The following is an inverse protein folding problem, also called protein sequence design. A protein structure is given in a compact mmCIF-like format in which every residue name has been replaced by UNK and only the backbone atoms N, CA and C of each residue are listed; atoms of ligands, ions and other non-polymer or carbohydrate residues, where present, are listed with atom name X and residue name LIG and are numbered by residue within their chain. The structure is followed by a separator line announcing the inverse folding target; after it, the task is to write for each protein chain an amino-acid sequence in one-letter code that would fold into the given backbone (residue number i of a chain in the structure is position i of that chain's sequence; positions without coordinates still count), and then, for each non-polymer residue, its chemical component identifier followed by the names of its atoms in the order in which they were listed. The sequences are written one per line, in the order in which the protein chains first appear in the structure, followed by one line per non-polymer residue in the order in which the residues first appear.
data_IF_114283563515
#
_entry.id   IF_114283563515
#
_cell.length_a   1.000
_cell.length_b   1.000
_cell.length_c   1.000
_cell.angle_alpha   90.00
_cell.angle_beta   90.00
_cell.angle_gamma   90.00
#
_symmetry.space_group_name_H-M   'P 1'
#
loop_
_entity.id
_entity.type
_entity.pdbx_description
1 polymer ?
#
# COMPACT_ATOMS: atom_id res chain seq x y z
N UNK A 1 -26.91 -8.78 -20.64
CA UNK A 1 -27.69 -9.43 -19.25
C UNK A 1 -26.81 -10.65 -19.18
N UNK A 2 -25.64 -10.09 -18.30
CA UNK A 2 -24.68 -11.20 -17.91
C UNK A 2 -25.54 -11.62 -16.76
N UNK A 3 -26.26 -12.24 -16.21
CA UNK A 3 -26.99 -12.84 -15.15
C UNK A 3 -25.72 -13.91 -14.28
N UNK A 4 -25.20 -13.39 -13.13
CA UNK A 4 -24.97 -14.45 -11.85
C UNK A 4 -23.53 -14.54 -12.39
N UNK A 5 -22.84 -13.73 -11.86
CA UNK A 5 -20.94 -13.96 -11.18
C UNK A 5 -20.85 -13.87 -10.05
N UNK A 6 -21.12 -14.81 -9.14
CA UNK A 6 -21.05 -14.96 -7.57
C UNK A 6 -19.20 -15.00 -7.52
N UNK A 7 -18.15 -14.43 -7.70
CA UNK A 7 -17.34 -14.13 -7.56
C UNK A 7 -16.65 -14.48 -6.12
N UNK A 8 -16.92 -16.12 -5.28
CA UNK A 8 -16.33 -16.92 -4.46
C UNK A 8 -15.65 -17.75 -5.12
N UNK A 9 -14.35 -18.01 -5.51
CA UNK A 9 -13.62 -19.02 -5.36
C UNK A 9 -12.77 -19.55 -3.50
N UNK A 10 -13.45 -20.66 -3.36
CA UNK A 10 -13.00 -21.42 -1.98
C UNK A 10 -14.49 -21.14 -1.03
N UNK A 11 -13.93 -22.43 -0.35
CA UNK A 11 -14.87 -22.47 0.71
C UNK A 11 -14.57 -21.26 1.90
N UNK A 12 -15.32 -21.09 2.30
CA UNK A 12 -15.64 -20.49 3.76
C UNK A 12 -14.77 -20.37 4.92
N UNK A 13 -13.55 -21.31 4.46
CA UNK A 13 -12.47 -21.28 5.28
C UNK A 13 -11.87 -20.08 5.05
N UNK A 14 -11.95 -18.65 6.10
CA UNK A 14 -11.05 -17.74 6.52
C UNK A 14 -9.80 -18.03 6.12
N UNK A 15 -8.95 -17.49 4.52
CA UNK A 15 -8.09 -17.05 5.01
C UNK A 15 -7.54 -16.32 6.27
N UNK A 16 -6.84 -17.18 7.40
CA UNK A 16 -6.39 -16.57 8.67
C UNK A 16 -5.22 -15.44 8.15
N UNK A 17 -5.91 -14.60 8.48
CA UNK A 17 -4.74 -13.28 9.25
C UNK A 17 -4.02 -13.87 9.64
N UNK A 18 -2.56 -13.44 9.69
CA UNK A 18 -1.67 -13.83 11.00
C UNK A 18 -2.01 -14.11 12.14
N UNK A 19 -1.07 -14.97 13.62
CA UNK A 19 -1.58 -14.64 14.52
C UNK A 19 -1.65 -13.35 15.58
N UNK A 20 -1.59 -12.23 15.20
CA UNK A 20 -1.63 -11.35 15.44
C UNK A 20 0.25 -10.34 15.57
N UNK A 21 1.10 -11.89 15.22
CA UNK A 21 2.58 -11.57 15.85
C UNK A 21 3.48 -10.41 15.04
N UNK A 22 4.25 -9.62 15.43
CA UNK A 22 5.11 -8.87 14.65
C UNK A 22 6.49 -9.60 14.60
N UNK A 23 6.89 -9.85 13.40
CA UNK A 23 7.83 -10.87 13.38
C UNK A 23 9.39 -9.96 13.41
N UNK A 24 10.23 -10.01 13.76
CA UNK A 24 11.53 -9.62 13.44
C UNK A 24 11.97 -10.34 12.59
N UNK A 25 13.30 -9.39 11.73
CA UNK A 25 14.47 -10.32 10.34
C UNK A 25 14.64 -11.36 11.27
N UNK A 26 15.20 -11.55 12.51
CA UNK A 26 15.95 -12.83 12.60
C UNK A 26 15.10 -14.32 12.85
N UNK A 27 13.91 -14.01 13.01
CA UNK A 27 13.18 -14.94 12.95
C UNK A 27 12.64 -15.71 11.51
N UNK A 28 13.00 -14.80 10.32
CA UNK A 28 12.66 -14.74 8.90
C UNK A 28 14.04 -15.39 8.40
N UNK A 29 15.25 -15.24 8.81
CA UNK A 29 16.46 -15.39 8.18
C UNK A 29 17.34 -16.28 9.14
N UNK A 30 18.64 -16.87 8.09
CA UNK A 30 19.96 -17.43 9.17
C UNK A 30 19.42 -18.98 9.33
N UNK A 31 20.57 -20.03 9.83
CA UNK A 31 20.53 -20.51 10.33
C UNK A 31 19.63 -21.57 11.44
N UNK A 32 19.81 -20.63 12.19
CA UNK A 32 18.69 -20.76 13.63
C UNK A 32 17.06 -20.46 13.32
N UNK A 33 16.85 -19.95 12.11
CA UNK A 33 15.57 -19.39 12.00
C UNK A 33 14.68 -20.28 11.89
N UNK A 34 13.54 -19.85 12.21
CA UNK A 34 12.49 -21.48 12.37
C UNK A 34 11.83 -21.49 10.77
N UNK A 35 11.79 -19.98 9.91
CA UNK A 35 11.50 -20.39 8.64
C UNK A 35 12.53 -20.25 7.52
N UNK A 36 13.51 -20.05 7.93
CA UNK A 36 14.29 -20.40 7.03
C UNK A 36 14.56 -19.50 5.90
N UNK A 37 13.54 -18.66 5.59
CA UNK A 37 13.38 -17.68 3.99
C UNK A 37 14.94 -16.83 3.53
N UNK A 38 14.44 -16.81 2.56
CA UNK A 38 15.91 -16.47 1.95
C UNK A 38 15.73 -14.76 1.92
N UNK A 39 16.66 -14.33 2.39
CA UNK A 39 17.20 -12.88 2.38
C UNK A 39 17.45 -12.27 1.24
N UNK A 40 17.16 -11.55 0.09
CA UNK A 40 17.17 -10.76 -0.97
C UNK A 40 18.00 -9.05 -0.47
N UNK A 41 19.22 -8.94 -0.89
CA UNK A 41 20.03 -7.55 0.10
C UNK A 41 19.75 -6.78 -1.73
N UNK A 42 19.66 -5.60 -1.60
CA UNK A 42 19.93 -5.07 -2.83
C UNK A 42 21.29 -5.38 -3.44
N UNK A 43 21.41 -5.42 -4.70
CA UNK A 43 22.88 -5.73 -4.90
C UNK A 43 23.48 -4.98 -5.36
N UNK A 44 25.19 -4.46 -5.01
CA UNK A 44 25.85 -3.31 -5.24
C UNK A 44 25.86 -2.76 -6.58
N UNK A 45 25.77 -1.27 -6.15
CA UNK A 45 25.90 -0.69 -7.53
C UNK A 45 23.96 -0.77 -7.69
N UNK A 46 23.48 -1.16 -7.60
CA UNK A 46 21.75 -1.04 -7.90
C UNK A 46 21.32 0.42 -7.84
N UNK A 47 21.20 1.24 -8.14
CA UNK A 47 20.55 2.79 -8.32
C UNK A 47 19.21 2.71 -8.20
N UNK A 48 18.55 3.14 -7.42
CA UNK A 48 17.25 3.89 -7.47
C UNK A 48 17.29 5.23 -8.24
N UNK A 49 16.59 5.58 -8.93
CA UNK A 49 15.94 6.72 -9.56
C UNK A 49 15.50 7.28 -8.47
N UNK A 50 15.73 8.33 -7.55
CA UNK A 50 14.91 8.98 -7.01
C UNK A 50 14.03 9.72 -7.55
N UNK A 51 12.56 9.73 -7.13
CA UNK A 51 11.48 10.57 -7.29
C UNK A 51 11.71 11.74 -6.92
N UNK A 52 12.25 12.68 -7.79
CA UNK A 52 12.66 14.06 -7.14
C UNK A 52 11.29 15.10 -7.60
N UNK A 53 11.52 16.22 -6.87
CA UNK A 53 10.33 17.22 -7.16
C UNK A 53 11.31 18.09 -8.32
N UNK A 54 10.12 19.23 -8.71
CA UNK A 54 10.82 19.89 -9.73
C UNK A 54 11.81 21.26 -9.47
N UNK A 55 11.79 20.99 -8.09
CA UNK A 55 12.54 22.48 -7.56
C UNK A 55 14.14 21.53 -7.16
N UNK A 56 14.63 20.18 -7.19
CA UNK A 56 15.87 19.31 -7.66
C UNK A 56 16.17 18.96 -6.01
N UNK A 57 15.40 20.16 -4.79
CA UNK A 57 15.58 20.09 -3.50
C UNK A 57 15.74 19.35 -2.34
N UNK A 58 14.34 18.35 -2.36
CA UNK A 58 13.17 18.04 -1.52
C UNK A 58 13.11 16.46 -2.18
N UNK A 59 13.76 15.43 -1.35
CA UNK A 59 13.16 13.70 -1.23
C UNK A 59 11.89 13.82 -1.50
N UNK A 60 11.25 13.60 -2.39
CA UNK A 60 9.71 13.20 -2.13
C UNK A 60 9.31 12.46 -1.17
N UNK A 61 9.89 11.31 -0.67
CA UNK A 61 9.43 10.74 0.06
C UNK A 61 9.63 11.38 1.67
N UNK A 62 10.71 11.70 1.77
CA UNK A 62 10.71 12.60 3.04
C UNK A 62 9.71 13.78 3.19
N UNK A 63 9.49 14.19 2.24
CA UNK A 63 8.16 15.46 2.34
C UNK A 63 6.87 15.11 2.23
N UNK A 64 6.71 13.55 1.74
CA UNK A 64 5.21 12.89 2.04
C UNK A 64 5.66 12.45 3.13
N UNK A 65 6.16 11.91 3.87
CA UNK A 65 6.37 11.57 4.84
C UNK A 65 6.18 12.37 6.14
N UNK A 66 6.66 13.81 5.84
CA UNK A 66 6.54 14.75 6.74
C UNK A 66 5.11 15.46 6.58
N UNK A 67 4.50 15.12 5.41
CA UNK A 67 3.10 15.65 5.10
C UNK A 67 2.09 14.83 6.14
N UNK A 68 2.15 13.35 5.95
CA UNK A 68 1.27 13.00 6.74
C UNK A 68 1.64 12.79 8.37
N UNK A 69 3.15 13.16 8.44
CA UNK A 69 3.17 13.42 10.41
C UNK A 69 2.24 14.74 10.46
N UNK A 70 2.12 15.50 9.35
CA UNK A 70 1.93 17.05 9.78
C UNK A 70 0.15 17.21 9.81
N UNK A 71 -0.53 15.71 8.76
CA UNK A 71 -2.03 15.65 9.06
C UNK A 71 -2.48 15.13 9.62
N UNK A 72 -1.71 14.08 10.52
CA UNK A 72 -1.95 13.28 11.49
C UNK A 72 -2.58 13.37 12.32
N UNK A 73 -2.46 14.60 13.56
CA UNK A 73 -3.28 15.09 14.31
C UNK A 73 -4.51 15.79 14.07
N UNK A 74 -4.88 16.57 12.76
CA UNK A 74 -5.89 16.65 11.69
C UNK A 74 -7.06 15.86 11.47
N UNK A 75 -6.97 14.82 11.58
CA UNK A 75 -7.20 13.45 10.87
C UNK A 75 -7.98 12.76 12.62
N UNK A 76 -8.97 12.59 12.34
CA UNK A 76 -10.15 11.74 13.09
C UNK A 76 -9.58 10.36 12.52
N UNK A 77 -9.49 9.16 13.70
CA UNK A 77 -9.21 7.95 13.56
C UNK A 77 -10.86 6.72 14.13
N UNK A 78 -11.41 6.23 13.87
CA UNK A 78 -11.89 5.55 14.11
C UNK A 78 -11.10 4.41 14.90
N UNK A 79 -11.55 3.64 16.24
CA UNK A 79 -10.89 2.46 17.04
C UNK A 79 -10.39 1.48 16.65
N UNK A 80 -10.76 0.87 15.29
CA UNK A 80 -10.77 -0.01 13.98
C UNK A 80 -10.21 0.62 13.38
N UNK A 81 -9.94 1.98 13.10
CA UNK A 81 -8.58 2.85 12.38
C UNK A 81 -7.01 2.21 12.69
N UNK A 82 -7.27 2.49 14.08
CA UNK A 82 -5.59 2.51 15.11
C UNK A 82 -5.49 1.53 15.32
N UNK A 83 -6.28 -0.28 15.52
CA UNK A 83 -5.95 -1.42 15.93
C UNK A 83 -6.79 -2.11 14.64
N UNK A 84 -6.08 -2.60 13.84
CA UNK A 84 -6.82 -3.79 12.59
C UNK A 84 -6.17 -4.61 12.66
N UNK A 85 -6.57 -5.65 11.70
CA UNK A 85 -6.10 -7.14 11.32
C UNK A 85 -4.74 -7.03 10.62
N UNK A 86 -4.39 -6.00 9.70
CA UNK A 86 -3.30 -5.83 9.68
C UNK A 86 -2.11 -4.99 10.39
N UNK A 87 -2.51 -4.80 11.46
CA UNK A 87 -1.47 -4.13 12.24
C UNK A 87 -2.01 -3.35 13.46
N UNK A 88 -1.38 -2.25 14.17
CA UNK A 88 -1.37 -1.84 15.13
C UNK A 88 -0.78 0.15 14.82
N UNK A 89 -1.40 0.58 13.54
CA UNK A 89 -1.14 1.80 13.04
C UNK A 89 -2.32 2.81 12.79
N UNK A 90 -2.51 4.00 12.79
CA UNK A 90 -3.15 4.58 12.33
C UNK A 90 -3.44 4.61 10.75
N UNK A 91 -4.40 4.01 10.34
CA UNK A 91 -4.46 4.16 8.87
C UNK A 91 -6.10 4.65 8.08
N UNK A 92 -6.19 5.28 7.11
CA UNK A 92 -7.41 5.54 6.54
C UNK A 92 -7.07 5.28 5.02
N UNK A 93 -8.13 5.10 4.35
CA UNK A 93 -8.13 4.72 2.92
C UNK A 93 -8.83 6.53 2.20
N UNK A 94 -8.85 6.58 1.38
CA UNK A 94 -9.31 7.62 0.49
C UNK A 94 -9.30 7.13 -1.02
N UNK A 95 -10.63 7.23 -1.53
CA UNK A 95 -10.78 7.52 -2.90
C UNK A 95 -12.33 6.99 -2.97
N UNK A 96 -12.55 5.29 -4.16
CA UNK A 96 -13.66 4.93 -3.68
C UNK A 96 -13.41 3.51 -3.64
N UNK A 97 -14.99 2.81 -3.04
CA UNK A 97 -14.52 1.17 -2.69
C UNK A 97 -15.88 0.81 -3.36
N UNK A 98 -16.02 -1.11 -3.30
CA UNK A 98 -16.81 -1.39 -3.38
C UNK A 98 -17.24 -2.60 -2.15
N UNK A 99 -16.39 -2.07 -1.19
CA UNK A 99 -16.91 -2.49 0.19
C UNK A 99 -17.52 -2.44 1.08
N UNK A 100 -17.53 -3.17 2.29
CA UNK A 100 -18.50 -2.73 3.23
C UNK A 100 -20.02 -3.52 3.33
N UNK A 101 -20.49 -4.30 2.47
CA UNK A 101 -21.60 -4.45 2.28
C UNK A 101 -22.66 -3.55 0.96
N UNK A 102 -21.60 -2.70 0.67
CA UNK A 102 -22.37 -1.62 -0.64
C UNK A 102 -22.73 -2.50 -2.20
N UNK A 103 -24.15 -2.13 -2.15
CA UNK A 103 -24.56 -2.30 -3.63
C UNK A 103 -24.07 -1.91 -4.95
N UNK A 104 -23.23 -1.34 -4.68
CA UNK A 104 -22.50 -0.58 -5.95
C UNK A 104 -21.36 0.36 -5.24
N UNK A 105 -20.16 0.45 -6.45
CA UNK A 105 -19.28 1.64 -5.87
C UNK A 105 -19.48 2.91 -5.21
N UNK A 106 -18.86 3.38 -4.03
CA UNK A 106 -18.96 4.62 -3.57
C UNK A 106 -17.92 4.82 -3.07
N UNK A 107 -17.53 6.39 -3.31
CA UNK A 107 -16.58 7.30 -2.49
C UNK A 107 -16.50 6.77 -0.75
N UNK A 108 -15.79 6.67 -0.30
CA UNK A 108 -15.38 6.16 0.98
C UNK A 108 -15.88 7.53 1.78
N UNK A 109 -16.43 7.72 2.68
CA UNK A 109 -16.91 7.94 3.51
C UNK A 109 -16.39 8.85 4.49
N UNK A 110 -16.05 10.35 4.67
CA UNK A 110 -15.89 10.81 6.09
C UNK A 110 -15.90 11.57 6.64
N UNK A 111 -15.87 12.02 7.26
CA UNK A 111 -16.27 13.47 8.07
C UNK A 111 -15.61 14.63 7.51
N UNK A 112 -16.20 15.56 7.47
CA UNK A 112 -15.57 16.82 6.96
C UNK A 112 -13.99 17.51 6.64
N UNK A 113 -13.75 17.30 7.87
CA UNK A 113 -12.87 17.40 8.32
C UNK A 113 -11.67 16.58 7.85
N UNK A 114 -11.80 15.35 7.67
CA UNK A 114 -11.03 14.06 7.46
C UNK A 114 -10.93 14.54 5.56
N UNK A 115 -11.88 14.76 5.31
CA UNK A 115 -12.27 15.30 3.75
C UNK A 115 -11.27 15.90 3.49
N UNK A 116 -11.10 17.75 3.89
CA UNK A 116 -10.45 18.45 3.57
C UNK A 116 -8.70 18.26 4.15
N UNK A 117 -8.25 17.04 4.84
CA UNK A 117 -7.11 16.93 5.36
C UNK A 117 -6.21 16.04 3.93
N UNK A 118 -7.48 14.79 3.60
CA UNK A 118 -6.97 14.37 2.32
C UNK A 118 -6.95 15.02 1.21
N UNK A 119 -8.10 15.93 0.58
CA UNK A 119 -7.77 16.32 -0.44
C UNK A 119 -6.98 17.28 -0.40
N UNK A 120 -5.90 17.86 0.41
CA UNK A 120 -5.04 18.49 0.76
C UNK A 120 -3.51 17.87 0.54
N UNK A 121 -3.57 16.36 0.79
CA UNK A 121 -2.86 15.74 1.24
C UNK A 121 -2.80 15.25 -0.47
N UNK A 122 -3.86 14.88 -0.83
CA UNK A 122 -4.01 14.22 -2.56
C UNK A 122 -3.37 15.51 -3.66
N UNK A 123 -3.48 17.21 -3.34
CA UNK A 123 -3.24 18.38 -4.16
C UNK A 123 -1.30 18.32 -4.12
N UNK A 124 -0.37 18.06 -3.41
CA UNK A 124 0.51 17.69 -3.02
C UNK A 124 1.55 17.60 -3.95
N UNK A 125 1.93 17.70 -4.43
CA UNK A 125 3.09 17.22 -5.35
C UNK A 125 4.12 16.22 -5.16
N UNK A 126 4.25 15.69 -4.25
CA UNK A 126 4.72 14.96 -4.08
C UNK A 126 4.50 13.64 -3.87
N UNK A 127 2.77 13.64 -3.34
CA UNK A 127 1.88 12.36 -3.41
C UNK A 127 1.45 12.02 -4.65
N UNK A 128 1.20 13.11 -5.84
CA UNK A 128 1.03 13.12 -7.25
C UNK A 128 2.18 12.30 -7.94
N UNK A 129 3.62 12.72 -7.25
CA UNK A 129 4.63 12.15 -7.87
C UNK A 129 4.27 10.39 -7.83
N UNK A 130 4.02 9.89 -6.21
CA UNK A 130 4.31 8.95 -6.15
C UNK A 130 3.24 7.95 -6.75
N UNK A 131 1.95 8.95 -6.82
CA UNK A 131 0.78 8.07 -7.33
C UNK A 131 0.87 7.91 -8.90
N UNK A 132 1.56 8.55 -9.50
CA UNK A 132 1.73 8.65 -11.15
C UNK A 132 3.16 7.99 -11.29
N UNK A 133 4.23 7.56 -10.47
CA UNK A 133 5.33 6.85 -10.70
C UNK A 133 4.91 5.75 -10.69
N UNK A 134 4.21 4.79 -9.40
CA UNK A 134 3.15 3.67 -8.89
C UNK A 134 2.32 3.45 -10.23
N UNK A 135 1.52 3.99 -10.62
CA UNK A 135 0.16 3.70 -11.92
C UNK A 135 1.97 3.89 -13.01
N UNK A 136 2.45 4.37 -13.74
CA UNK A 136 3.65 3.98 -14.63
C UNK A 136 4.35 3.19 -14.60
N UNK A 137 5.06 2.71 -13.52
CA UNK A 137 5.15 1.11 -12.96
C UNK A 137 4.57 0.30 -13.18
N UNK A 138 3.29 0.37 -13.22
CA UNK A 138 2.32 -0.65 -13.11
C UNK A 138 2.13 -0.94 -14.62
N UNK A 139 1.83 0.19 -15.45
CA UNK A 139 1.75 0.26 -16.92
C UNK A 139 2.71 -0.54 -17.56
N UNK A 140 3.94 0.07 -17.27
CA UNK A 140 5.49 -0.49 -17.40
C UNK A 140 5.45 -2.29 -17.77
N UNK A 141 5.05 -2.37 -16.82
CA UNK A 141 5.66 -4.56 -16.27
C UNK A 141 4.30 -4.77 -15.90
N UNK A 142 3.76 -4.48 -16.34
CA UNK A 142 1.70 -5.50 -16.50
C UNK A 142 0.74 -4.37 -17.30
N UNK A 143 1.25 -4.50 -18.70
CA UNK A 143 0.72 -3.54 -19.50
C UNK A 143 -0.64 -4.10 -19.90
N UNK A 144 -0.95 -5.21 -19.88
CA UNK A 144 -2.59 -5.84 -20.14
C UNK A 144 -3.23 -5.91 -18.96
N UNK A 145 -2.62 -6.22 -18.05
CA UNK A 145 -3.50 -5.76 -16.52
C UNK A 145 -3.77 -4.44 -16.51
N UNK A 146 -2.89 -3.77 -16.47
CA UNK A 146 -3.16 -1.94 -16.83
C UNK A 146 -4.49 -1.47 -17.78
N UNK A 147 -3.98 -2.05 -18.71
CA UNK A 147 -5.49 -1.78 -20.11
C UNK A 147 -6.71 -2.63 -19.69
N UNK A 148 -6.27 -3.74 -18.81
CA UNK A 148 -7.32 -4.33 -17.96
C UNK A 148 -8.75 -3.14 -16.70
N UNK A 149 -7.68 -2.70 -16.37
CA UNK A 149 -7.86 -1.69 -15.11
C UNK A 149 -8.32 -0.13 -15.54
N UNK A 150 -7.75 0.00 -16.80
CA UNK A 150 -8.50 1.11 -17.90
C UNK A 150 -10.04 1.34 -17.73
N UNK A 151 -10.01 -0.49 -18.90
CA UNK A 151 -11.44 -0.80 -19.22
C UNK A 151 -12.36 -0.29 -18.33
N UNK A 152 -12.08 -1.35 -17.23
CA UNK A 152 -12.80 -1.65 -15.70
C UNK A 152 -13.28 0.06 -15.41
N UNK A 153 -12.30 0.92 -14.95
CA UNK A 153 -12.45 2.54 -14.24
C UNK A 153 -13.02 3.29 -15.44
N UNK A 154 -13.30 3.27 -16.83
CA UNK A 154 -13.72 3.77 -18.02
C UNK A 154 -15.46 3.64 -17.44
N UNK A 155 -15.75 1.64 -17.28
CA UNK A 155 -17.13 1.73 -17.08
C UNK A 155 -17.42 2.16 -16.34
N UNK A 156 -17.22 2.29 -14.87
CA UNK A 156 -16.91 2.46 -13.58
C UNK A 156 -17.55 3.82 -14.02
N UNK A 157 -16.85 4.94 -14.30
CA UNK A 157 -17.34 6.29 -14.03
C UNK A 157 -18.16 6.63 -15.15
N UNK A 158 -18.34 5.94 -16.37
CA UNK A 158 -19.64 5.85 -16.93
C UNK A 158 -20.72 5.18 -16.36
N UNK A 159 -20.88 4.39 -15.55
CA UNK A 159 -22.44 4.27 -15.02
C UNK A 159 -22.36 4.78 -13.50
N UNK A 160 -21.31 5.32 -12.90
CA UNK A 160 -21.30 6.29 -11.37
C UNK A 160 -20.63 7.50 -11.61
N UNK A 161 -21.19 8.60 -12.68
CA UNK A 161 -20.46 9.79 -12.87
C UNK A 161 -20.17 10.62 -11.95
N UNK A 162 -20.93 10.26 -11.26
CA UNK A 162 -20.74 11.10 -9.13
C UNK A 162 -19.13 10.56 -8.34
N UNK A 163 -18.48 9.52 -9.06
CA UNK A 163 -16.95 8.88 -8.60
C UNK A 163 -16.35 9.82 -8.95
N UNK A 164 -15.45 10.26 -7.93
CA UNK A 164 -14.11 11.01 -8.23
C UNK A 164 -13.05 10.46 -7.93
N UNK A 165 -12.12 10.76 -8.58
CA UNK A 165 -10.61 9.43 -8.29
C UNK A 165 -9.78 10.35 -7.53
N UNK A 166 -9.16 9.79 -7.11
CA UNK A 166 -7.92 10.37 -5.44
C UNK A 166 -7.17 10.88 -5.95
N UNK A 167 -6.30 10.42 -7.98
CA UNK A 167 -5.36 11.16 -8.34
C UNK A 167 -6.14 11.28 -9.66
N UNK A 168 -5.40 12.31 -9.95
CA UNK A 168 -6.00 12.56 -11.64
C UNK A 168 -4.91 11.54 -12.50
N UNK A 169 -3.78 10.88 -11.93
CA UNK A 169 -2.50 10.43 -12.59
C UNK A 169 -2.79 8.77 -11.80
N UNK A 170 -3.10 8.26 -11.08
CA UNK A 170 -3.35 7.43 -11.04
C UNK A 170 -4.78 6.22 -11.33
N UNK A 171 -4.28 5.01 -12.00
CA UNK A 171 -5.45 3.81 -12.32
C UNK A 171 -5.85 2.96 -10.87
N UNK A 172 -4.90 3.61 -10.00
CA UNK A 172 -5.79 2.76 -8.31
C UNK A 172 -7.03 3.33 -7.99
N UNK A 173 -8.43 3.26 -7.69
CA UNK A 173 -9.46 3.72 -7.10
C UNK A 173 -9.83 4.03 -6.08
N UNK A 174 -8.24 3.69 -5.26
CA UNK A 174 -8.72 4.03 -4.05
C UNK A 174 -6.95 4.05 -3.48
N UNK A 175 -5.91 5.24 -2.49
CA UNK A 175 -4.94 5.18 -1.45
C UNK A 175 -5.11 4.94 -0.42
N UNK A 176 -4.22 3.98 0.00
CA UNK A 176 -4.03 3.65 1.77
C UNK A 176 -3.47 4.74 2.15
N UNK A 177 -3.63 5.41 3.52
CA UNK A 177 -2.70 6.06 4.03
C UNK A 177 -2.20 5.53 5.33
N UNK A 178 -1.10 5.13 5.36
CA UNK A 178 -0.27 4.54 7.27
C UNK A 178 0.38 5.35 7.18
N UNK A 179 -0.15 6.06 8.91
CA UNK A 179 0.72 6.73 9.22
C UNK A 179 1.47 6.45 10.21
N UNK A 180 2.70 6.73 10.64
CA UNK A 180 3.87 6.62 10.96
C UNK A 180 3.84 7.21 12.69
N UNK A 181 4.40 7.01 13.26
CA UNK A 181 6.11 6.72 13.13
C UNK A 181 6.45 5.60 12.66
N UNK A 182 5.40 4.35 13.11
CA UNK A 182 5.95 2.88 12.93
C UNK A 182 4.72 2.27 12.52
N UNK A 183 4.98 2.18 10.82
CA UNK A 183 4.14 1.38 10.03
C UNK A 183 4.78 -0.05 9.99
N UNK A 184 3.83 -0.90 11.14
CA UNK A 184 4.55 -2.41 10.89
C UNK A 184 2.65 -3.34 10.74
N UNK A 185 3.32 -3.63 9.45
CA UNK A 185 2.21 -4.73 9.15
C UNK A 185 2.70 -6.25 10.09
N UNK A 186 1.50 -7.15 10.53
CA UNK A 186 1.58 -8.41 10.80
C UNK A 186 0.86 -9.28 9.58
N UNK A 187 1.24 -10.46 9.50
CA UNK A 187 1.21 -11.50 8.10
C UNK A 187 -0.37 -11.08 8.06
N UNK A 188 -0.78 -10.69 6.61
CA UNK A 188 -2.28 -10.55 5.71
C UNK A 188 -2.07 -10.68 4.62
N UNK A 189 -3.43 -11.28 3.79
CA UNK A 189 -3.86 -10.85 2.65
C UNK A 189 -5.06 -9.43 2.37
N UNK A 190 -4.61 -8.59 1.19
CA UNK A 190 -5.74 -7.55 1.19
C UNK A 190 -6.90 -8.26 0.11
N UNK A 191 -7.36 -9.13 0.90
CA UNK A 191 -8.98 -10.14 0.50
C UNK A 191 -9.39 -9.60 -0.31
N UNK A 192 -10.17 -8.36 -0.46
CA UNK A 192 -11.16 -7.30 -0.68
C UNK A 192 -10.71 -6.63 -2.19
N UNK A 193 -9.06 -7.03 -2.36
CA UNK A 193 -8.26 -6.29 -3.88
C UNK A 193 -9.14 -7.59 -4.98
N UNK A 194 -8.89 -7.17 -6.12
CA UNK A 194 -8.79 -8.26 -7.03
C UNK A 194 -7.66 -9.28 -7.38
N UNK A 195 -8.14 -10.40 -7.51
CA UNK A 195 -7.11 -11.47 -7.08
C UNK A 195 -5.99 -11.35 -7.53
N UNK A 196 -5.73 -11.29 -9.03
CA UNK A 196 -4.61 -10.94 -9.81
C UNK A 196 -3.74 -9.22 -9.79
N UNK A 197 -4.49 -8.82 -8.80
CA UNK A 197 -4.66 -7.06 -9.04
C UNK A 197 -3.23 -6.97 -8.24
N UNK A 198 -2.26 -5.90 -9.19
CA UNK A 198 -1.59 -5.63 -8.40
C UNK A 198 -1.70 -4.32 -7.32
N UNK A 199 -1.01 -4.21 -6.08
CA UNK A 199 -0.89 -3.24 -5.36
C UNK A 199 0.70 -2.48 -5.14
N UNK A 200 0.53 -1.54 -5.11
CA UNK A 200 1.97 -0.63 -5.34
C UNK A 200 1.95 -0.25 -3.76
N UNK A 201 3.40 -0.46 -3.07
CA UNK A 201 3.60 -0.10 -1.70
C UNK A 201 4.93 0.90 -1.80
N UNK A 202 4.95 2.07 -1.27
CA UNK A 202 6.27 3.30 -1.36
C UNK A 202 6.59 2.98 -0.05
N UNK A 203 8.02 2.51 0.04
CA UNK A 203 8.62 3.51 1.44
C UNK A 203 8.83 4.28 1.60
N UNK A 204 8.38 5.14 3.16
CA UNK A 204 8.53 6.35 2.76
C UNK A 204 9.70 6.56 4.01
N UNK A 205 9.71 7.92 4.20
CA UNK A 205 11.03 8.36 5.49
C UNK A 205 12.16 7.81 5.14
N UNK A 206 13.50 8.44 6.04
CA UNK A 206 14.41 7.74 5.39
C UNK A 206 14.39 6.61 7.09
N UNK A 207 14.99 5.64 6.68
CA UNK A 207 15.38 4.47 7.70
C UNK A 207 16.50 3.52 6.82
N UNK A 208 17.32 2.63 7.88
CA UNK A 208 18.13 1.73 7.45
C UNK A 208 17.94 0.62 6.90
N UNK A 209 17.55 0.47 5.74
CA UNK A 209 16.80 -0.79 4.98
C UNK A 209 17.64 -1.76 4.80
N UNK A 210 18.97 -1.79 5.39
CA UNK A 210 19.25 -3.36 5.49
C UNK A 210 19.14 -4.25 6.81
N UNK A 211 19.07 -3.09 7.87
CA UNK A 211 18.80 -3.64 9.33
C UNK A 211 17.06 -3.99 9.42
N UNK A 212 16.19 -2.92 9.06
CA UNK A 212 14.79 -3.38 8.74
C UNK A 212 13.91 -2.36 8.01
N UNK A 213 12.03 -2.66 8.48
CA UNK A 213 11.55 -2.26 7.31
C UNK A 213 11.41 -2.97 5.88
N UNK A 214 12.36 -4.19 5.88
CA UNK A 214 11.73 -5.53 5.32
C UNK A 214 10.31 -5.79 4.56
N UNK A 215 10.25 -6.15 3.21
CA UNK A 215 9.32 -6.74 3.05
C UNK A 215 9.02 -7.68 3.14
N UNK A 216 8.30 -8.70 3.70
CA UNK A 216 8.33 -10.23 3.33
C UNK A 216 6.86 -10.65 2.77
N UNK A 217 7.28 -11.44 1.63
CA UNK A 217 6.19 -12.17 0.84
C UNK A 217 6.20 -14.19 1.08
N UNK A 218 5.18 -14.32 1.78
CA UNK A 218 5.36 -15.99 3.15
C UNK A 218 5.41 -16.95 2.01
N UNK A 219 4.58 -16.61 0.95
CA UNK A 219 4.30 -18.02 -0.17
C UNK A 219 5.47 -18.12 -1.17
N UNK A 220 6.29 -17.06 -0.86
CA UNK A 220 7.86 -17.13 -2.17
C UNK A 220 8.60 -17.21 -1.21
N UNK A 221 8.34 -17.40 0.55
CA UNK A 221 9.82 -17.46 1.54
C UNK A 221 10.71 -16.52 1.40
N UNK A 222 10.23 -15.56 0.88
CA UNK A 222 11.44 -14.14 0.48
C UNK A 222 11.09 -13.24 1.90
N UNK A 223 12.44 -12.74 2.36
CA UNK A 223 12.70 -11.02 3.04
C UNK A 223 13.16 -10.45 1.96
N UNK A 224 12.66 -9.30 1.71
CA UNK A 224 13.07 -8.06 0.45
C UNK A 224 13.72 -7.00 1.57
N UNK A 225 15.25 -6.50 1.10
CA UNK A 225 15.33 -5.48 1.59
C UNK A 225 14.30 -4.10 0.55
N UNK A 226 14.22 -3.43 1.36
CA UNK A 226 13.09 -2.27 0.94
C UNK A 226 13.72 -0.94 0.86
N UNK A 227 14.33 -0.37 0.40
CA UNK A 227 14.62 0.95 0.78
C UNK A 227 13.87 2.39 0.45
N UNK A 228 14.10 3.23 1.43
CA UNK A 228 13.18 4.53 1.28
C UNK A 228 13.49 5.00 -0.60
N UNK A 229 12.30 5.12 -0.95
CA UNK A 229 11.66 5.83 -2.16
C UNK A 229 11.78 4.96 -3.23
N UNK A 230 11.65 3.16 -2.56
CA UNK A 230 11.11 2.51 -3.75
C UNK A 230 9.98 2.08 -3.53
N UNK A 231 9.17 1.81 -4.45
CA UNK A 231 7.94 0.84 -4.86
C UNK A 231 7.83 -0.29 -5.24
N UNK A 232 7.26 -1.22 -4.81
CA UNK A 232 7.00 -2.59 -5.29
C UNK A 232 5.75 -2.93 -5.35
N UNK A 233 5.39 -3.59 -6.28
CA UNK A 233 4.54 -4.00 -6.90
C UNK A 233 4.13 -5.22 -6.44
N UNK A 234 2.77 -6.08 -5.85
CA UNK A 234 2.94 -7.23 -5.53
C UNK A 234 1.43 -7.46 -5.33
N UNK A 235 0.62 -8.97 -5.77
CA UNK A 235 -0.22 -9.34 -5.55
C UNK A 235 -0.60 -9.48 -4.04
N UNK A 236 -1.29 -8.61 -3.86
CA UNK A 236 -1.34 -8.14 -2.27
C UNK A 236 -2.61 -9.62 -1.83
N UNK A 237 -3.53 -9.68 -2.69
CA UNK A 237 -4.80 -10.28 -2.54
C UNK A 237 -4.14 -12.34 -2.52
N UNK A 238 -3.08 -12.16 -3.09
CA UNK A 238 -2.72 -13.62 -3.22
C UNK A 238 -1.77 -14.31 -2.37
N UNK A 239 -0.80 -13.15 -2.20
CA UNK A 239 0.71 -13.25 -1.66
C UNK A 239 0.21 -13.02 -0.26
N UNK A 240 0.65 -13.71 0.90
CA UNK A 240 0.48 -13.08 2.42
C UNK A 240 2.00 -12.32 2.26
N UNK A 241 1.75 -10.99 3.30
CA UNK A 241 2.83 -10.27 3.24
C UNK A 241 2.61 -9.41 4.61
N UNK A 242 3.95 -9.33 4.88
CA UNK A 242 3.87 -7.99 6.54
C UNK A 242 5.28 -7.60 6.14
N UNK A 243 5.41 -6.34 7.18
CA UNK A 243 7.16 -6.20 6.92
C UNK A 243 7.77 -6.21 8.17
N UNK A 244 8.66 -6.13 8.71
CA UNK A 244 9.76 -5.75 9.81
C UNK A 244 9.43 -4.79 10.35
N UNK A 245 9.71 -4.89 11.60
CA UNK A 245 9.74 -3.34 12.31
C UNK A 245 10.88 -2.27 11.71
N UNK A 246 10.78 -1.74 11.44
CA UNK A 246 11.86 0.29 11.23
C UNK A 246 12.31 -0.01 12.78
N UNK A 247 13.59 0.26 12.17
CA UNK A 247 14.52 0.87 13.36
C UNK A 247 14.79 2.07 13.78
N UNK A 248 14.62 2.57 14.65
CA UNK A 248 14.83 3.90 15.14
C UNK A 248 16.55 4.24 14.52
N UNK A 249 17.39 3.78 14.04
CA UNK A 249 18.48 3.97 13.71
C UNK A 249 18.32 5.22 12.48
N UNK A 250 19.41 6.33 13.30
CA UNK A 250 19.48 7.48 12.43
C UNK A 250 20.96 6.68 11.89
N UNK A 251 20.64 7.03 10.43
CA UNK A 251 21.74 6.33 9.45
C UNK A 251 23.41 6.98 10.24
#
# INVERSE_FOLDING_TARGET
MHKGNSGCLGKRSHVSDGNGHIYLLNEFVGSDSQYKFRLHAIPPGSLSVPIVDSDDTADVVVSTAKALKKACPEIWFKKKCKSHKHGYFPVQPYGYSYEGGQQCPKSIYHIKKNIMAFKNLTNLSCFKHLAGHASTAFATWAPELYSLYCDYDRCLHKQHPNLTSNFSNSIWACVMYNFGPNTVTIQHVNQLNYIFGWCAITALDNFNYTKSGHIVLWELELVLEFPPSWTILILSAYIHHSNTPISNGKA
#
